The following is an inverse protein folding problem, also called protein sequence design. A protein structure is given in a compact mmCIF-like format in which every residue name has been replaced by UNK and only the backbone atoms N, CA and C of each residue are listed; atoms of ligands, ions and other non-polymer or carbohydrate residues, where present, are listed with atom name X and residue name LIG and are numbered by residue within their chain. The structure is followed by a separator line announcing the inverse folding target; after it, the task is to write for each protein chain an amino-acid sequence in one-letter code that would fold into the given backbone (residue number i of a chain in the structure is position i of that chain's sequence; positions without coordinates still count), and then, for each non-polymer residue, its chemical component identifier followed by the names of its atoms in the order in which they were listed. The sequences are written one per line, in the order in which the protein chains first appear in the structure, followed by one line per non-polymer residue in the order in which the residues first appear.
data_IF_247481326974
#
_entry.id   IF_247481326974
#
_cell.length_a   1.000
_cell.length_b   1.000
_cell.length_c   1.000
_cell.angle_alpha   90.00
_cell.angle_beta   90.00
_cell.angle_gamma   90.00
#
_symmetry.space_group_name_H-M   'P 1'
#
loop_
_entity.id
_entity.type
_entity.pdbx_description
1 polymer ?
#
# COMPACT_ATOMS: atom_id res chain seq x y z
N UNK A 1 7.58 -19.21 14.62
CA UNK A 1 7.32 -18.64 13.62
C UNK A 1 8.86 -17.89 12.52
N UNK A 2 9.71 -18.51 12.39
CA UNK A 2 11.14 -18.42 11.68
C UNK A 2 11.86 -17.83 10.20
N UNK A 3 10.64 -18.67 9.54
CA UNK A 3 10.73 -17.90 7.99
C UNK A 3 10.38 -16.41 7.93
N UNK A 4 11.15 -15.71 6.75
CA UNK A 4 10.74 -14.42 6.35
C UNK A 4 9.37 -13.76 6.33
N UNK A 5 9.16 -12.93 6.84
CA UNK A 5 7.73 -12.25 6.76
C UNK A 5 7.21 -12.69 5.57
N UNK A 6 7.66 -12.21 4.29
CA UNK A 6 7.11 -12.63 3.29
C UNK A 6 6.97 -14.03 2.63
N UNK A 7 7.25 -14.99 4.05
CA UNK A 7 6.52 -16.22 3.36
C UNK A 7 5.11 -17.32 4.58
N UNK A 8 4.24 -15.73 4.83
CA UNK A 8 3.27 -15.87 5.83
C UNK A 8 2.14 -15.58 5.18
N UNK A 9 1.10 -15.46 4.94
CA UNK A 9 -0.37 -14.99 4.48
C UNK A 9 -0.41 -14.09 6.17
N UNK A 10 -1.12 -13.06 6.24
CA UNK A 10 -1.19 -11.83 6.89
C UNK A 10 -2.64 -11.11 7.35
N UNK A 11 -3.41 -11.20 8.20
CA UNK A 11 -4.72 -10.91 8.17
C UNK A 11 -4.31 -9.76 8.41
N UNK A 12 -4.81 -9.07 7.46
CA UNK A 12 -5.24 -7.66 6.59
C UNK A 12 -6.67 -7.22 6.60
N UNK A 13 -6.76 -5.95 7.59
CA UNK A 13 -8.01 -4.99 6.97
C UNK A 13 -7.69 -3.59 6.09
N UNK A 14 -8.89 -3.53 5.57
CA UNK A 14 -8.70 -2.30 4.13
C UNK A 14 -9.69 -1.60 4.88
N UNK A 15 -8.98 0.17 5.00
CA UNK A 15 -9.64 0.95 5.29
C UNK A 15 -10.19 1.33 7.40
N UNK A 16 -9.58 0.82 8.04
CA UNK A 16 -9.57 -0.02 9.07
C UNK A 16 -10.39 1.19 10.13
N UNK A 17 -10.58 2.56 9.23
CA UNK A 17 -10.96 3.26 10.48
C UNK A 17 -12.30 3.76 9.83
N UNK A 18 -13.13 2.95 9.06
CA UNK A 18 -13.98 3.07 8.70
C UNK A 18 -15.42 2.63 9.51
N UNK A 19 -16.02 3.14 10.10
CA UNK A 19 -16.92 2.22 11.19
C UNK A 19 -18.46 1.52 9.70
N UNK A 20 -18.44 1.60 8.36
CA UNK A 20 -19.46 1.50 7.90
C UNK A 20 -19.34 1.13 6.06
N UNK A 21 -19.98 2.24 5.34
CA UNK A 21 -19.50 2.27 3.96
C UNK A 21 -18.62 3.17 3.58
N UNK A 22 -18.13 2.86 2.50
CA UNK A 22 -17.22 3.93 1.61
C UNK A 22 -17.18 5.32 1.50
N UNK A 23 -18.65 5.93 1.61
CA UNK A 23 -18.93 7.13 1.08
C UNK A 23 -19.66 8.11 2.21
N UNK A 24 -20.52 7.33 3.04
CA UNK A 24 -21.35 8.32 4.09
C UNK A 24 -21.02 7.81 5.56
N UNK A 25 -20.26 6.57 6.45
CA UNK A 25 -19.85 6.07 7.40
C UNK A 25 -18.97 7.02 7.92
N UNK A 26 -19.00 7.55 9.09
CA UNK A 26 -18.11 7.92 9.92
C UNK A 26 -16.51 7.00 10.08
N UNK A 27 -15.47 8.06 10.42
CA UNK A 27 -14.35 7.23 10.86
C UNK A 27 -14.15 7.16 12.32
N UNK A 28 -13.83 6.19 12.72
CA UNK A 28 -13.52 5.84 13.69
C UNK A 28 -12.20 5.28 14.64
N UNK A 29 -11.32 5.25 15.89
CA UNK A 29 -10.59 3.93 16.03
C UNK A 29 -10.94 2.89 16.04
N UNK A 30 -12.59 2.68 16.74
CA UNK A 30 -13.11 1.74 17.33
C UNK A 30 -13.58 0.80 16.59
N UNK A 31 -13.30 0.37 14.71
CA UNK A 31 -12.92 -0.48 14.66
C UNK A 31 -11.48 -1.46 14.12
N UNK A 32 -10.53 -0.22 14.15
CA UNK A 32 -9.51 -0.59 14.39
C UNK A 32 -9.15 -1.74 15.66
N UNK A 33 -9.73 -1.26 17.13
CA UNK A 33 -9.65 -2.02 17.95
C UNK A 33 -10.54 -3.28 18.18
N UNK A 34 -11.32 -3.34 17.35
CA UNK A 34 -11.92 -4.52 17.10
C UNK A 34 -11.43 -5.28 16.32
N UNK A 35 -10.52 -4.61 14.96
CA UNK A 35 -9.92 -5.40 14.00
C UNK A 35 -8.59 -6.35 15.19
N UNK A 36 -7.98 -5.52 15.40
CA UNK A 36 -6.59 -6.32 16.11
C UNK A 36 -7.36 -6.87 17.08
N UNK A 37 -8.30 -6.88 18.27
CA UNK A 37 -8.69 -7.86 19.13
C UNK A 37 -9.15 -9.00 18.20
N UNK A 38 -9.74 -9.09 17.64
CA UNK A 38 -9.50 -10.23 16.51
C UNK A 38 -8.66 -11.65 15.79
N UNK A 39 -7.45 -10.39 16.02
CA UNK A 39 -5.95 -10.77 15.41
C UNK A 39 -5.60 -10.98 14.39
N UNK A 40 -6.86 -9.29 13.49
CA UNK A 40 -5.67 -9.04 12.58
C UNK A 40 -4.43 -8.04 12.87
N UNK A 41 -3.54 -8.29 11.73
CA UNK A 41 -1.88 -7.78 11.76
C UNK A 41 -1.68 -6.77 10.88
N UNK A 42 -2.31 -6.24 10.17
CA UNK A 42 -2.61 -5.27 9.02
C UNK A 42 -3.45 -4.09 8.90
N UNK A 43 -3.07 -3.01 9.78
CA UNK A 43 -4.30 -2.01 9.54
C UNK A 43 -3.81 -0.94 8.60
N UNK A 44 -4.77 -0.41 7.99
CA UNK A 44 -4.50 0.42 7.14
C UNK A 44 -5.16 2.46 7.66
N UNK A 45 -4.48 3.45 7.44
CA UNK A 45 -4.46 4.54 7.73
C UNK A 45 -4.70 5.63 6.87
N UNK A 46 -5.49 6.48 6.46
CA UNK A 46 -5.38 7.17 4.90
C UNK A 46 -5.19 8.77 5.63
N UNK A 47 -4.00 9.55 5.41
CA UNK A 47 -3.75 10.64 6.71
C UNK A 47 -4.10 11.93 5.35
N UNK A 48 -4.23 12.75 6.06
CA UNK A 48 -5.25 14.14 4.93
C UNK A 48 -4.78 14.95 5.88
N UNK A 49 -4.08 16.49 5.32
CA UNK A 49 -4.42 17.53 6.45
C UNK A 49 -5.87 17.58 6.70
N UNK A 50 -6.06 18.17 8.02
CA UNK A 50 -6.70 18.48 8.29
C UNK A 50 -7.37 20.41 8.08
N UNK A 51 -8.94 20.49 8.41
CA UNK A 51 -9.09 21.89 7.52
C UNK A 51 -8.27 23.21 7.44
N UNK A 52 -7.33 23.29 9.01
CA UNK A 52 -6.24 23.80 9.20
C UNK A 52 -5.29 24.12 8.75
N UNK A 53 -5.04 22.88 7.91
CA UNK A 53 -3.98 22.26 7.26
C UNK A 53 -2.16 22.38 8.43
N UNK A 54 -2.72 22.39 9.71
CA UNK A 54 -1.77 22.33 10.36
C UNK A 54 -1.15 20.82 11.61
N UNK A 55 -2.57 19.99 11.16
CA UNK A 55 -2.72 18.54 11.54
C UNK A 55 -2.75 17.72 10.60
N UNK A 56 -3.27 16.10 11.14
CA UNK A 56 -3.23 15.27 10.48
C UNK A 56 -4.54 14.87 10.74
N UNK A 57 -5.56 14.46 9.99
CA UNK A 57 -7.01 13.60 10.11
C UNK A 57 -6.71 11.82 9.51
N UNK A 58 -7.20 11.06 9.89
CA UNK A 58 -8.33 9.73 9.00
C UNK A 58 -9.27 9.97 8.34
N UNK A 59 -9.29 9.98 7.58
CA UNK A 59 -10.59 9.88 6.33
C UNK A 59 -10.38 9.20 5.36
N UNK A 60 -11.65 8.96 4.35
CA UNK A 60 -11.50 8.48 3.04
C UNK A 60 -11.83 9.08 2.16
N UNK A 61 -10.63 9.89 1.74
CA UNK A 61 -10.13 10.89 0.30
C UNK A 61 -11.27 10.64 -1.01
N UNK A 62 -11.97 11.27 -1.77
CA UNK A 62 -12.50 10.37 -3.03
C UNK A 62 -11.46 11.06 -4.14
N UNK A 63 -10.76 10.98 -5.10
CA UNK A 63 -9.83 11.47 -6.21
C UNK A 63 -10.98 11.12 -7.23
N UNK A 64 -11.36 12.46 -8.00
CA UNK A 64 -11.85 12.21 -9.44
C UNK A 64 -13.47 12.21 -9.48
N UNK A 65 -14.09 13.58 -8.83
CA UNK A 65 -15.50 13.86 -9.17
C UNK A 65 -15.15 15.41 -8.83
N UNK A 66 -14.51 16.23 -9.57
CA UNK A 66 -15.04 17.97 -9.79
C UNK A 66 -16.89 17.87 -9.65
N UNK A 67 -17.38 18.33 -8.47
CA UNK A 67 -18.44 18.47 -9.00
C UNK A 67 -18.48 20.15 -8.79
N UNK A 68 -18.75 20.57 -9.81
CA UNK A 68 -18.12 21.95 -10.40
C UNK A 68 -19.34 22.81 -9.26
N UNK A 69 -19.48 23.83 -8.86
CA UNK A 69 -20.11 24.49 -7.77
C UNK A 69 -21.35 24.25 -8.22
N UNK A 70 -22.52 23.92 -7.99
CA UNK A 70 -23.52 24.21 -7.99
C UNK A 70 -23.96 25.07 -7.66
N UNK A 71 -24.58 26.83 -8.18
CA UNK A 71 -24.52 28.41 -7.82
C UNK A 71 -26.26 27.76 -7.46
N UNK A 72 -26.45 27.57 -6.53
CA UNK A 72 -28.01 27.86 -6.26
C UNK A 72 -27.80 29.12 -4.83
N UNK A 73 -27.85 30.19 -5.61
CA UNK A 73 -28.29 31.37 -5.17
C UNK A 73 -28.17 31.60 -3.74
N UNK A 74 -27.35 32.23 -3.41
CA UNK A 74 -27.54 33.66 -2.46
C UNK A 74 -27.98 33.40 -0.97
N UNK A 75 -26.67 32.14 -0.55
CA UNK A 75 -27.41 32.14 1.40
C UNK A 75 -26.12 31.93 1.55
N UNK A 76 -24.97 33.20 1.95
CA UNK A 76 -23.75 33.09 2.77
C UNK A 76 -24.28 32.43 4.02
N UNK A 77 -24.45 31.32 4.37
CA UNK A 77 -24.25 30.65 6.55
C UNK A 77 -23.72 29.45 5.80
N UNK A 78 -22.69 29.05 6.87
CA UNK A 78 -22.22 27.43 6.61
C UNK A 78 -21.79 27.03 5.56
N UNK A 79 -20.32 27.46 5.02
CA UNK A 79 -19.47 26.40 4.26
C UNK A 79 -18.36 26.05 4.77
N UNK A 80 -18.60 25.21 5.79
CA UNK A 80 -17.80 24.87 6.20
C UNK A 80 -17.39 23.33 6.50
N UNK A 81 -17.73 22.43 5.28
CA UNK A 81 -17.21 21.37 5.28
C UNK A 81 -16.98 20.74 3.91
N UNK A 82 -15.88 20.95 3.44
CA UNK A 82 -16.18 20.68 1.92
C UNK A 82 -14.30 20.20 1.59
N UNK A 83 -13.67 20.03 2.31
CA UNK A 83 -12.09 18.95 2.12
C UNK A 83 -12.70 17.58 2.43
N UNK A 84 -13.43 16.60 2.97
CA UNK A 84 -14.04 15.53 2.93
C UNK A 84 -14.77 15.44 1.53
N UNK A 85 -14.25 14.58 0.56
CA UNK A 85 -15.18 14.20 -0.63
C UNK A 85 -15.96 13.02 -0.63
N UNK A 86 -16.12 12.54 0.51
CA UNK A 86 -17.05 11.69 1.39
C UNK A 86 -17.90 12.42 2.24
N UNK A 87 -19.01 12.02 2.87
CA UNK A 87 -19.91 12.14 4.30
C UNK A 87 -18.97 11.70 5.53
N UNK A 88 -18.11 11.37 5.51
CA UNK A 88 -17.32 10.45 6.71
C UNK A 88 -16.70 11.76 7.62
N UNK A 89 -17.23 11.80 8.86
CA UNK A 89 -16.92 12.63 9.67
C UNK A 89 -14.96 11.81 9.89
N UNK A 90 -14.08 12.77 10.08
CA UNK A 90 -12.50 12.33 10.02
C UNK A 90 -12.35 11.83 11.77
N UNK A 91 -11.27 11.44 11.63
CA UNK A 91 -10.90 11.20 13.09
C UNK A 91 -9.29 11.39 13.04
N UNK A 92 -8.84 12.35 14.51
CA UNK A 92 -7.84 12.65 14.65
C UNK A 92 -6.68 11.44 14.51
N UNK A 93 -5.78 11.69 13.98
CA UNK A 93 -4.39 10.33 13.99
C UNK A 93 -3.83 9.97 15.10
N UNK A 94 -3.69 11.20 15.72
CA UNK A 94 -3.14 10.63 17.27
C UNK A 94 -4.24 9.54 18.08
N UNK A 95 -5.27 9.62 18.04
CA UNK A 95 -6.41 8.77 18.38
C UNK A 95 -6.24 7.28 18.34
N UNK A 96 -6.11 7.40 16.70
CA UNK A 96 -5.87 6.07 16.28
C UNK A 96 -4.77 5.11 16.46
N UNK A 97 -3.74 6.35 16.69
CA UNK A 97 -1.88 5.68 17.13
C UNK A 97 -1.91 5.06 18.18
N UNK A 98 -2.52 6.16 19.51
CA UNK A 98 -2.86 5.78 20.48
C UNK A 98 -3.76 4.34 21.14
N UNK A 99 -4.70 3.68 20.23
CA UNK A 99 -5.73 3.02 19.98
C UNK A 99 -4.77 1.89 19.51
N UNK A 100 -3.48 1.70 18.56
CA UNK A 100 -3.46 0.62 17.88
C UNK A 100 -2.23 0.24 18.95
N UNK A 101 -1.44 1.13 19.73
CA UNK A 101 -0.63 1.35 21.22
C UNK A 101 -1.13 0.12 22.04
N UNK A 102 -2.18 0.46 22.43
CA UNK A 102 -3.13 -0.34 23.47
C UNK A 102 -3.58 -1.41 23.10
N UNK A 103 -3.94 -1.65 22.02
CA UNK A 103 -4.16 -3.16 21.19
C UNK A 103 -3.74 -4.05 20.80
N UNK A 104 -2.68 -3.52 20.31
CA UNK A 104 -1.59 -4.14 18.60
C UNK A 104 -1.91 -5.43 19.22
N UNK A 105 -0.91 -6.28 20.74
CA UNK A 105 -0.57 -7.30 21.05
C UNK A 105 -1.69 -7.51 21.90
N UNK A 106 -3.32 -7.46 21.84
CA UNK A 106 -3.74 -7.73 22.73
C UNK A 106 -4.47 -9.73 22.38
N UNK A 107 -4.69 -9.96 20.95
CA UNK A 107 -4.66 -10.72 20.78
C UNK A 107 -3.67 -12.20 20.35
N UNK A 108 -2.12 -11.36 19.77
CA UNK A 108 -0.79 -12.13 19.21
C UNK A 108 -0.07 -10.67 20.00
N UNK A 109 1.18 -11.81 20.25
CA UNK A 109 2.40 -11.15 20.35
C UNK A 109 3.09 -10.99 18.98
N UNK A 110 3.07 -11.42 17.91
CA UNK A 110 3.51 -11.09 16.64
C UNK A 110 3.02 -9.74 16.09
N UNK A 111 3.99 -9.18 15.24
CA UNK A 111 4.08 -7.78 14.50
C UNK A 111 2.60 -7.07 13.89
N UNK A 112 2.53 -6.21 14.21
CA UNK A 112 1.18 -5.30 13.75
C UNK A 112 1.87 -4.81 12.76
N UNK A 113 1.58 -4.21 11.39
CA UNK A 113 2.06 -3.26 10.36
C UNK A 113 0.94 -2.19 10.38
N UNK A 114 1.14 -1.03 10.03
CA UNK A 114 0.74 0.04 9.82
C UNK A 114 0.45 0.37 8.80
N UNK A 115 -0.50 0.38 7.65
CA UNK A 115 -0.02 0.99 6.04
C UNK A 115 -0.47 1.99 5.92
N UNK A 116 0.03 3.72 5.64
CA UNK A 116 0.16 4.74 5.53
C UNK A 116 -0.48 5.11 4.08
N UNK A 117 -1.65 5.25 3.76
CA UNK A 117 -2.13 6.38 2.63
C UNK A 117 -1.99 7.85 2.71
N UNK A 118 -0.67 8.32 2.49
CA UNK A 118 0.01 9.72 2.89
C UNK A 118 -0.39 10.37 1.77
N UNK A 119 -1.08 11.45 1.84
CA UNK A 119 -1.91 12.41 1.04
C UNK A 119 -1.13 14.13 2.09
N UNK A 120 -0.32 13.55 2.38
CA UNK A 120 0.45 15.50 3.42
C UNK A 120 1.80 15.64 2.92
N UNK A 121 1.77 17.38 3.16
CA UNK A 121 3.10 17.57 2.67
C UNK A 121 4.04 17.43 3.60
N UNK A 122 5.44 17.65 2.96
CA UNK A 122 6.42 17.40 4.02
C UNK A 122 6.73 17.59 5.36
N UNK A 123 6.11 19.04 5.34
CA UNK A 123 5.73 19.69 7.04
C UNK A 123 5.14 18.58 8.04
N UNK A 124 3.83 18.30 7.21
CA UNK A 124 2.83 17.08 7.95
C UNK A 124 3.46 16.08 8.26
N UNK A 125 4.31 15.63 7.14
CA UNK A 125 5.00 13.95 7.46
C UNK A 125 5.80 14.03 8.55
N UNK A 126 6.63 15.17 8.45
CA UNK A 126 7.57 15.27 9.76
C UNK A 126 6.57 15.14 11.12
N UNK A 127 5.65 16.03 10.98
CA UNK A 127 4.77 15.91 12.52
C UNK A 127 4.28 14.10 12.48
N UNK A 128 3.82 13.77 11.47
CA UNK A 128 3.35 12.25 11.84
C UNK A 128 4.72 11.78 12.34
N UNK A 129 5.74 11.69 11.68
CA UNK A 129 6.84 11.22 12.07
C UNK A 129 6.95 11.42 13.87
N UNK A 130 7.23 12.38 13.81
CA UNK A 130 6.91 12.45 15.58
C UNK A 130 5.90 11.65 16.17
N UNK A 131 5.22 12.04 15.85
CA UNK A 131 4.07 11.54 16.37
C UNK A 131 3.71 9.87 16.80
N UNK A 132 4.09 9.30 15.64
CA UNK A 132 4.56 7.92 15.45
C UNK A 132 5.58 7.34 16.01
N UNK A 133 6.88 8.08 16.23
CA UNK A 133 7.91 7.84 17.31
C UNK A 133 7.52 8.13 18.58
N UNK A 134 7.24 9.13 19.30
CA UNK A 134 6.37 9.23 20.83
C UNK A 134 5.66 8.71 20.83
N UNK A 135 4.63 8.11 20.38
CA UNK A 135 3.57 6.89 20.50
C UNK A 135 4.30 5.66 20.96
N UNK A 136 4.99 4.68 20.05
CA UNK A 136 5.73 3.78 19.41
C UNK A 136 6.79 3.48 20.58
N UNK A 137 7.52 4.54 20.68
CA UNK A 137 8.97 4.42 21.00
C UNK A 137 9.74 3.29 20.73
N UNK A 138 10.01 2.35 22.06
CA UNK A 138 10.37 0.99 21.46
C UNK A 138 9.92 0.22 21.09
N UNK A 139 8.45 0.09 20.35
CA UNK A 139 7.34 -0.90 20.04
C UNK A 139 7.72 -0.52 18.66
N UNK A 140 8.30 0.63 17.83
CA UNK A 140 8.41 0.81 16.51
C UNK A 140 9.72 -0.13 15.86
N UNK A 141 9.50 -0.78 15.32
CA UNK A 141 10.53 -0.78 14.32
C UNK A 141 11.14 -0.24 13.36
N UNK A 142 12.39 0.03 12.98
CA UNK A 142 13.19 0.76 12.09
C UNK A 142 14.37 -0.42 11.69
N UNK A 143 14.17 0.02 10.50
CA UNK A 143 15.69 -1.05 9.57
C UNK A 143 16.86 -0.68 9.61
N UNK A 144 17.60 -1.04 10.08
CA UNK A 144 19.30 -0.84 10.33
C UNK A 144 19.87 0.19 8.83
N UNK A 145 19.28 -0.68 7.82
CA UNK A 145 19.58 -0.15 6.58
C UNK A 145 18.60 0.67 5.55
N UNK A 146 18.87 1.57 4.74
CA UNK A 146 17.53 2.11 4.07
C UNK A 146 16.94 0.77 3.35
N UNK A 147 17.78 -0.29 3.00
CA UNK A 147 17.17 -1.36 1.84
C UNK A 147 17.60 -2.89 2.66
N UNK A 148 16.52 -3.34 3.14
CA UNK A 148 16.45 -4.74 3.56
C UNK A 148 16.87 -5.73 2.18
N UNK A 149 17.82 -6.65 2.34
CA UNK A 149 17.52 -7.82 1.74
C UNK A 149 16.57 -8.39 1.41
N UNK A 150 16.11 -9.23 2.73
CA UNK A 150 15.01 -10.02 3.17
C UNK A 150 14.25 -9.40 4.13
N UNK A 151 12.77 -9.93 4.14
CA UNK A 151 12.38 -9.18 5.67
C UNK A 151 12.55 -10.10 6.56
N UNK A 152 12.66 -9.52 8.08
CA UNK A 152 12.91 -10.21 9.52
C UNK A 152 11.65 -11.04 9.42
N UNK A 153 12.00 -12.56 10.54
CA UNK A 153 10.98 -13.23 11.18
C UNK A 153 9.47 -12.84 11.81
N UNK A 154 8.68 -13.11 12.07
CA UNK A 154 7.70 -12.94 12.67
C UNK A 154 8.13 -12.91 14.28
N UNK A 155 9.23 -13.87 14.77
CA UNK A 155 9.71 -13.95 15.61
C UNK A 155 10.25 -13.01 16.09
N UNK A 156 11.40 -12.64 15.65
CA UNK A 156 12.30 -11.81 15.88
C UNK A 156 11.67 -10.08 15.79
N UNK A 157 10.39 -10.05 15.37
CA UNK A 157 9.71 -8.76 15.29
C UNK A 157 8.09 -8.73 16.32
N UNK A 158 8.60 -9.71 17.55
CA UNK A 158 7.44 -9.76 18.71
C UNK A 158 7.43 -8.93 19.37
N UNK A 159 6.10 -8.10 19.26
CA UNK A 159 5.78 -6.81 20.05
C UNK A 159 6.42 -5.37 19.24
N UNK A 160 6.51 -5.60 17.82
CA UNK A 160 7.25 -4.42 17.04
C UNK A 160 5.99 -4.19 16.21
N UNK A 161 5.89 -2.91 16.15
CA UNK A 161 4.87 -2.29 14.97
C UNK A 161 5.73 -1.54 13.45
N UNK A 162 5.20 -1.74 12.46
CA UNK A 162 6.15 -1.70 11.62
C UNK A 162 5.11 -0.72 10.58
N UNK A 163 5.75 0.39 9.69
CA UNK A 163 5.32 1.32 8.94
C UNK A 163 5.30 1.04 7.48
N UNK A 164 4.29 0.52 6.91
CA UNK A 164 4.37 0.72 5.46
C UNK A 164 3.60 1.67 4.71
N UNK A 165 4.85 2.97 3.96
CA UNK A 165 4.01 3.25 3.54
C UNK A 165 4.94 4.17 2.07
N UNK A 166 4.54 4.38 0.87
CA UNK A 166 5.42 4.96 -0.09
C UNK A 166 6.47 6.06 0.38
N UNK A 167 7.83 5.86 0.19
CA UNK A 167 8.71 7.04 0.09
C UNK A 167 7.99 8.25 -0.33
N UNK A 168 8.81 9.25 0.17
CA UNK A 168 8.42 10.50 -0.31
C UNK A 168 8.64 11.05 -1.58
N UNK A 169 8.51 11.80 -2.27
CA UNK A 169 8.46 12.00 -4.28
C UNK A 169 10.12 12.68 -4.25
N UNK A 170 10.41 13.70 -3.64
CA UNK A 170 11.71 14.15 -3.50
C UNK A 170 12.82 13.47 -3.41
N UNK A 171 13.00 12.02 -2.61
CA UNK A 171 13.83 11.32 -2.71
C UNK A 171 13.75 10.29 -4.02
N UNK A 172 12.85 9.96 -4.68
CA UNK A 172 12.78 9.08 -6.06
C UNK A 172 13.47 9.31 -6.70
N UNK A 173 13.23 10.96 -6.64
CA UNK A 173 14.00 12.36 -7.55
C UNK A 173 15.50 12.13 -7.47
N UNK A 174 16.01 12.00 -6.34
CA UNK A 174 17.39 12.04 -5.53
C UNK A 174 18.16 10.44 -5.75
N UNK A 175 17.29 9.41 -6.29
CA UNK A 175 17.78 8.35 -6.46
C UNK A 175 18.13 8.19 -7.68
N UNK A 176 17.12 8.73 -8.61
CA UNK A 176 16.82 8.83 -10.37
C UNK A 176 18.24 9.46 -10.51
N UNK A 177 18.53 10.48 -9.89
CA UNK A 177 19.77 11.15 -9.93
C UNK A 177 21.40 10.23 -10.15
N UNK A 178 21.04 9.88 -8.74
CA UNK A 178 22.23 8.66 -8.34
C UNK A 178 22.29 7.68 -9.36
N UNK A 179 21.43 7.25 -9.64
CA UNK A 179 21.54 6.26 -10.46
C UNK A 179 21.65 6.74 -12.22
N UNK A 180 21.77 7.50 -12.52
CA UNK A 180 22.00 8.39 -13.74
C UNK A 180 23.48 8.81 -13.73
N UNK A 181 24.08 8.94 -12.51
CA UNK A 181 25.66 9.32 -12.14
C UNK A 181 26.23 8.50 -12.11
N UNK A 182 25.67 7.32 -11.96
CA UNK A 182 26.65 5.66 -12.66
C UNK A 182 26.73 5.55 -13.96
N UNK A 183 26.08 6.15 -14.78
CA UNK A 183 26.21 5.58 -16.22
C UNK A 183 26.72 6.64 -16.79
N UNK A 184 28.42 7.34 -16.76
CA UNK A 184 28.95 8.21 -17.30
C UNK A 184 30.73 7.93 -16.66
N UNK A 185 30.75 6.77 -17.25
CA UNK A 185 32.39 6.82 -17.78
C UNK A 185 32.40 5.89 -19.35
N UNK A 186 33.00 6.24 -20.04
CA UNK A 186 34.26 5.87 -21.48
C UNK A 186 33.35 4.73 -22.31
N UNK A 187 33.00 5.72 -23.21
CA UNK A 187 33.46 5.81 -24.64
C UNK A 187 33.70 4.04 -25.86
N UNK A 188 33.42 4.79 -26.86
CA UNK A 188 34.16 4.55 -28.31
C UNK A 188 32.56 3.44 -29.00
N UNK A 189 31.97 3.73 -30.21
CA UNK A 189 32.54 3.36 -31.48
C UNK A 189 31.86 2.16 -31.49
N UNK A 190 31.18 1.89 -32.59
CA UNK A 190 31.37 1.43 -33.84
C UNK A 190 29.71 1.54 -34.70
N UNK A 191 29.94 1.89 -36.08
CA UNK A 191 28.67 1.88 -37.12
C UNK A 191 28.36 0.71 -38.04
N UNK A 192 27.08 0.21 -38.11
CA UNK A 192 27.31 -0.37 -39.37
C UNK A 192 25.57 -1.16 -39.94
N UNK A 193 24.75 -0.61 -40.30
CA UNK A 193 23.88 -0.73 -41.24
C UNK A 193 22.47 -1.45 -41.37
N UNK A 194 21.25 0.00 -41.51
CA UNK A 194 20.01 -0.92 -42.19
C UNK A 194 20.49 -1.53 -43.68
N UNK A 195 19.61 -2.16 -44.82
CA UNK A 195 18.27 -1.47 -45.07
C UNK A 195 16.86 -2.22 -45.02
N UNK A 196 15.65 -1.04 -44.75
CA UNK A 196 15.02 -0.62 -45.91
C UNK A 196 14.26 -2.27 -46.38
N UNK A 197 12.87 -2.59 -46.33
CA UNK A 197 11.79 -2.00 -46.54
C UNK A 197 10.39 -3.03 -46.91
N UNK A 198 9.19 -2.77 -46.63
CA UNK A 198 7.89 -2.40 -46.77
C UNK A 198 7.52 -4.12 -46.46
N UNK A 199 5.83 -4.31 -46.29
CA UNK A 199 4.50 -3.98 -46.75
C UNK A 199 3.67 -4.07 -45.91
N UNK A 200 2.31 -3.83 -45.61
CA UNK A 200 1.39 -2.98 -44.68
C UNK A 200 0.42 -5.24 -44.96
N UNK A 201 -0.33 -5.25 -43.71
CA UNK A 201 -1.47 -5.20 -44.02
C UNK A 201 -2.27 -5.61 -43.10
N UNK A 202 -3.79 -5.16 -42.18
CA UNK A 202 -4.63 -4.81 -41.05
C UNK A 202 -5.00 -6.27 -41.03
N UNK A 203 -5.50 -6.54 -39.49
CA UNK A 203 -6.53 -6.58 -38.92
C UNK A 203 -6.61 -6.97 -37.44
N UNK A 204 -8.39 -6.00 -37.12
CA UNK A 204 -8.75 -5.79 -35.70
C UNK A 204 -8.51 -6.65 -34.76
N UNK A 205 -8.12 -6.73 -33.71
CA UNK A 205 -8.79 -6.67 -32.28
C UNK A 205 -8.78 -5.73 -31.40
N UNK A 206 -10.22 -5.14 -30.99
CA UNK A 206 -10.50 -4.26 -30.14
C UNK A 206 -10.28 -5.08 -28.70
N UNK A 207 -9.08 -4.91 -27.85
CA UNK A 207 -8.62 -5.04 -26.97
C UNK A 207 -9.02 -3.48 -25.93
N UNK A 208 -10.11 -3.80 -25.24
CA UNK A 208 -10.82 -2.98 -24.02
C UNK A 208 -9.50 -3.15 -22.76
N UNK A 209 -8.65 -2.31 -22.66
CA UNK A 209 -7.03 -2.20 -22.12
C UNK A 209 -7.80 -1.11 -20.16
N UNK A 210 -8.33 -1.79 -19.88
CA UNK A 210 -9.20 -1.29 -18.30
C UNK A 210 -7.41 -1.41 -17.96
N UNK A 211 -6.27 -0.75 -17.92
CA UNK A 211 -5.36 -0.37 -17.51
C UNK A 211 -4.90 1.03 -17.76
N UNK A 212 -5.71 2.15 -17.30
CA UNK A 212 -5.07 3.34 -16.61
C UNK A 212 -6.15 4.00 -15.84
N UNK A 213 -5.48 3.89 -14.53
CA UNK A 213 -5.89 5.15 -14.06
C UNK A 213 -4.21 5.91 -13.81
N UNK A 214 -4.33 6.38 -15.28
CA UNK A 214 -3.19 7.36 -15.03
C UNK A 214 -3.72 8.55 -14.18
N UNK A 215 -2.95 9.06 -13.29
CA UNK A 215 -2.96 10.34 -11.85
C UNK A 215 -2.05 11.32 -13.77
N UNK A 216 -2.91 11.89 -14.87
CA UNK A 216 -2.51 13.12 -15.31
C UNK A 216 -3.06 14.37 -14.75
N UNK A 217 -2.00 14.79 -13.26
CA UNK A 217 -2.12 16.02 -12.69
C UNK A 217 -1.94 17.05 -14.16
N UNK A 218 -2.15 17.58 -14.34
CA UNK A 218 -2.47 18.79 -15.09
C UNK A 218 -2.43 20.44 -14.53
N UNK A 219 -1.39 20.98 -14.95
CA UNK A 219 -0.61 22.43 -14.74
C UNK A 219 -1.29 23.08 -13.75
N UNK A 220 -0.14 23.79 -13.31
CA UNK A 220 -0.51 25.32 -12.40
C UNK A 220 -1.24 25.73 -11.36
N UNK A 221 -0.12 26.43 -10.55
CA UNK A 221 -0.41 27.98 -10.11
C UNK A 221 1.35 27.97 -9.44
N UNK A 222 1.77 29.12 -10.20
CA UNK A 222 3.00 29.64 -9.11
C UNK A 222 2.88 30.06 -7.94
N UNK A 223 2.91 29.75 -7.09
CA UNK A 223 3.23 30.44 -5.94
C UNK A 223 4.10 30.30 -5.04
N UNK A 224 5.05 30.97 -5.42
CA UNK A 224 6.51 31.89 -4.82
C UNK A 224 6.54 30.81 -3.22
N UNK A 225 7.03 29.73 -3.22
CA UNK A 225 7.70 29.60 -1.58
C UNK A 225 8.79 29.96 -1.54
N UNK A 226 8.96 30.09 -0.28
CA UNK A 226 10.42 30.21 0.26
C UNK A 226 11.38 29.15 0.77
N UNK A 227 12.34 29.18 0.20
CA UNK A 227 13.40 28.26 0.35
C UNK A 227 13.48 27.51 1.79
N UNK A 228 12.41 25.75 1.90
CA UNK A 228 12.48 25.70 3.19
C UNK A 228 13.87 24.53 3.04
N UNK A 229 14.81 24.90 4.45
CA UNK A 229 15.87 23.79 4.15
C UNK A 229 15.53 21.83 3.89
N UNK A 230 16.38 21.70 3.15
CA UNK A 230 15.68 20.30 3.32
C UNK A 230 16.47 19.09 3.88
N UNK A 231 16.83 19.46 4.97
CA UNK A 231 17.29 19.20 5.94
C UNK A 231 16.46 18.10 7.08
N UNK A 232 15.57 18.28 6.97
CA UNK A 232 14.13 17.78 8.17
C UNK A 232 13.64 16.81 7.47
N UNK A 233 12.96 16.10 6.37
CA UNK A 233 12.79 14.97 6.00
C UNK A 233 13.01 13.64 6.09
N UNK A 234 14.41 13.48 6.84
CA UNK A 234 15.16 12.44 6.75
C UNK A 234 14.03 11.44 8.37
N UNK A 235 13.50 11.99 8.93
CA UNK A 235 12.49 11.94 9.81
C UNK A 235 11.52 10.56 9.62
N UNK A 236 10.35 10.84 8.62
CA UNK A 236 9.81 10.40 8.12
C UNK A 236 10.10 8.77 7.06
N UNK A 237 10.84 9.15 6.17
CA UNK A 237 12.00 7.85 5.65
C UNK A 237 12.40 6.92 6.39
N UNK A 238 13.04 7.67 7.70
CA UNK A 238 13.30 6.41 8.26
C UNK A 238 12.66 5.63 9.45
N UNK A 239 10.91 5.72 9.29
CA UNK A 239 10.16 4.87 9.77
C UNK A 239 10.09 3.75 9.05
N UNK A 240 9.69 4.13 7.86
CA UNK A 240 9.55 2.91 6.47
C UNK A 240 10.26 1.97 6.89
N UNK A 241 9.73 0.79 7.86
CA UNK A 241 10.17 -0.71 7.31
C UNK A 241 9.43 -1.32 6.34
N UNK A 242 8.51 -1.03 5.67
CA UNK A 242 8.05 -2.18 3.79
C UNK A 242 7.51 -1.01 3.17
N UNK A 243 8.95 -0.71 2.53
CA UNK A 243 8.62 0.35 1.31
C UNK A 243 7.74 0.16 0.15
N UNK A 244 6.81 0.45 -0.34
CA UNK A 244 5.58 0.97 -0.97
C UNK A 244 6.15 0.91 -2.76
N UNK A 245 6.16 0.30 -3.40
CA UNK A 245 6.52 0.22 -4.73
C UNK A 245 5.30 0.96 -5.57
N UNK A 246 5.94 2.06 -6.28
CA UNK A 246 5.27 2.24 -7.74
C UNK A 246 5.05 1.28 -8.74
N UNK A 247 3.76 1.59 -9.16
CA UNK A 247 4.11 0.23 -10.42
C UNK A 247 4.20 1.32 -12.02
N UNK A 248 5.49 1.63 -12.17
CA UNK A 248 5.74 2.35 -13.52
C UNK A 248 5.65 1.64 -14.58
N UNK A 249 5.27 1.81 -15.86
CA UNK A 249 5.40 0.75 -17.09
C UNK A 249 4.61 0.00 -16.95
N UNK A 250 5.17 -1.40 -17.45
CA UNK A 250 4.25 -2.78 -17.61
C UNK A 250 4.35 -3.39 -16.37
N UNK A 251 3.88 -4.12 -16.08
CA UNK A 251 3.36 -4.71 -14.73
C UNK A 251 4.04 -6.05 -14.25
N UNK A 252 4.68 -6.18 -15.62
CA UNK A 252 5.98 -7.42 -15.49
C UNK A 252 7.47 -7.12 -15.47
N UNK A 253 7.42 -5.75 -15.13
CA UNK A 253 8.41 -5.23 -14.83
C UNK A 253 8.73 -4.86 -13.27
N UNK A 254 7.26 -4.55 -12.94
CA UNK A 254 7.03 -4.43 -11.56
C UNK A 254 7.44 -5.64 -10.37
N UNK A 255 6.67 -6.60 -11.34
CA UNK A 255 7.20 -7.66 -10.88
C UNK A 255 8.67 -8.35 -10.68
N UNK A 256 9.28 -7.55 -11.25
CA UNK A 256 10.70 -8.17 -10.98
C UNK A 256 11.13 -8.14 -9.93
N UNK A 257 11.95 -9.05 -9.52
CA UNK A 257 12.38 -9.43 -8.05
C UNK A 257 13.70 -8.79 -8.20
N UNK A 258 14.50 -7.67 -7.26
CA UNK A 258 15.83 -7.28 -6.52
C UNK A 258 16.16 -8.46 -5.58
N UNK A 259 17.34 -8.60 -5.79
CA UNK A 259 18.36 -9.40 -4.96
C UNK A 259 18.81 -8.40 -4.22
N UNK A 260 18.51 -7.47 -3.69
CA UNK A 260 19.02 -6.78 -2.89
C UNK A 260 18.11 -5.91 -2.09
N UNK A 261 17.08 -6.24 -3.01
CA UNK A 261 16.18 -5.28 -1.87
C UNK A 261 14.77 -5.69 -1.99
N UNK A 262 13.69 -5.38 -1.01
CA UNK A 262 12.59 -6.38 -1.05
C UNK A 262 11.24 -5.02 -0.96
N UNK A 263 10.13 -5.04 -1.23
CA UNK A 263 9.35 -4.10 -1.74
C UNK A 263 7.98 -4.70 -1.24
N UNK A 264 7.06 -3.95 -1.32
CA UNK A 264 5.35 -4.04 -1.81
C UNK A 264 5.04 -3.74 -2.57
N UNK A 265 3.96 -4.11 -3.20
CA UNK A 265 3.34 -3.88 -4.05
C UNK A 265 2.14 -4.25 -3.87
N UNK A 266 0.94 -2.99 -4.76
CA UNK A 266 -0.13 -2.95 -4.16
C UNK A 266 -1.13 -3.10 -5.50
N UNK A 267 -2.32 -3.87 -5.53
CA UNK A 267 -3.06 -4.28 -6.68
C UNK A 267 -4.40 -3.65 -6.67
N UNK A 268 -5.32 -3.48 -7.33
CA UNK A 268 -7.00 -3.99 -6.90
C UNK A 268 -7.23 -5.41 -7.26
N UNK A 269 -8.32 -5.48 -6.45
CA UNK A 269 -8.95 -7.06 -6.76
C UNK A 269 -9.37 -7.16 -8.27
N UNK A 270 -9.32 -6.47 -9.35
CA UNK A 270 -9.64 -6.64 -10.74
C UNK A 270 -8.07 -6.34 -11.72
N UNK A 271 -7.34 -5.92 -10.96
CA UNK A 271 -5.93 -5.97 -11.44
C UNK A 271 -5.23 -7.52 -11.23
N UNK A 272 -5.13 -7.27 -10.03
CA UNK A 272 -4.90 -9.14 -9.67
C UNK A 272 -5.71 -10.07 -10.88
N UNK A 273 -7.13 -10.42 -11.04
CA UNK A 273 -7.76 -10.62 -11.35
C UNK A 273 -6.91 -10.86 -13.09
N UNK A 274 -6.86 -9.77 -13.68
CA UNK A 274 -6.22 -9.83 -15.14
C UNK A 274 -5.16 -10.13 -14.62
N UNK A 275 -4.11 -9.57 -14.04
CA UNK A 275 -2.86 -10.11 -13.67
C UNK A 275 -2.40 -12.03 -13.29
N UNK A 276 -3.27 -12.63 -13.29
CA UNK A 276 -3.24 -14.36 -12.61
C UNK A 276 -3.34 -14.74 -13.94
N UNK A 277 -4.17 -14.51 -15.24
CA UNK A 277 -3.57 -14.89 -16.44
C UNK A 277 -2.29 -14.72 -17.35
N UNK A 278 -2.39 -13.17 -17.29
CA UNK A 278 -0.94 -13.28 -18.20
C UNK A 278 0.20 -13.48 -17.42
N UNK A 279 -0.02 -13.04 -15.95
CA UNK A 279 1.28 -13.19 -14.93
C UNK A 279 1.78 -14.31 -14.03
N UNK A 280 0.96 -15.35 -13.58
CA UNK A 280 0.79 -15.98 -12.69
C UNK A 280 1.55 -16.54 -12.10
N UNK A 281 3.05 -16.81 -12.69
CA UNK A 281 4.12 -17.40 -12.59
C UNK A 281 5.05 -16.23 -11.76
N UNK A 282 4.70 -14.75 -12.62
CA UNK A 282 5.88 -13.79 -12.13
C UNK A 282 4.91 -13.63 -10.39
N UNK A 283 3.64 -13.43 -10.46
CA UNK A 283 3.36 -13.13 -9.27
C UNK A 283 3.73 -14.18 -7.88
N UNK A 284 4.09 -15.54 -8.50
CA UNK A 284 4.37 -15.95 -6.95
C UNK A 284 5.87 -15.63 -7.07
N UNK A 285 6.95 -15.72 -7.84
CA UNK A 285 8.00 -15.59 -7.73
C UNK A 285 8.33 -14.35 -6.83
N UNK A 286 7.62 -13.31 -7.44
CA UNK A 286 7.61 -12.20 -6.42
C UNK A 286 7.22 -12.02 -5.06
N UNK A 287 5.94 -12.81 -4.67
CA UNK A 287 5.33 -12.61 -3.44
C UNK A 287 6.80 -14.01 -2.41
N UNK A 288 7.65 -14.41 -3.14
CA UNK A 288 8.59 -15.81 -2.22
C UNK A 288 9.33 -14.56 -1.21
N UNK A 289 9.37 -13.73 -1.72
CA UNK A 289 10.62 -12.36 -1.36
C UNK A 289 9.91 -11.14 -1.07
N UNK A 290 8.68 -10.63 -2.01
CA UNK A 290 8.43 -9.21 -1.75
C UNK A 290 7.25 -9.43 -0.99
N UNK A 291 6.14 -8.23 -0.65
CA UNK A 291 5.17 -8.07 0.11
C UNK A 291 4.08 -7.73 -1.48
N UNK A 292 3.22 -8.34 -1.28
CA UNK A 292 1.49 -8.14 -2.37
C UNK A 292 0.59 -7.84 -1.58
N UNK A 293 -0.21 -6.67 -1.98
CA UNK A 293 -1.13 -6.19 -1.09
C UNK A 293 -2.17 -6.48 -2.15
N UNK A 294 -3.35 -6.88 -2.07
CA UNK A 294 -4.15 -6.68 -2.99
C UNK A 294 -5.69 -5.79 -2.03
N UNK A 295 -6.23 -5.24 -2.67
CA UNK A 295 -7.63 -4.09 -2.13
C UNK A 295 -8.91 -4.36 -2.69
N UNK A 296 -9.99 -4.08 -1.79
CA UNK A 296 -11.22 -4.04 -2.85
C UNK A 296 -11.37 -2.94 -3.73
N UNK A 297 -11.68 -3.30 -5.00
CA UNK A 297 -11.85 -1.95 -5.90
C UNK A 297 -13.20 -0.59 -5.61
N UNK A 298 -13.02 0.36 -5.75
CA UNK A 298 -13.59 1.49 -5.40
C UNK A 298 -15.08 1.84 -5.12
N UNK A 299 -15.63 0.55 -6.77
CA UNK A 299 -16.81 -0.03 -6.84
C UNK A 299 -17.52 -0.33 -6.30
N UNK A 300 -17.20 -1.05 -4.80
CA UNK A 300 -17.68 -1.33 -3.18
C UNK A 300 -18.02 -0.75 -2.66
N UNK A 301 -18.78 1.02 -2.75
CA UNK A 301 -19.09 1.66 -1.87
C UNK A 301 -19.90 0.82 -0.52
N UNK A 302 -20.32 -0.25 -0.79
CA UNK A 302 -21.18 -0.70 0.30
C UNK A 302 -19.94 -1.87 1.25
N UNK A 303 -18.78 -1.74 1.13
CA UNK A 303 -17.97 -2.17 1.68
C UNK A 303 -18.14 -3.49 2.02
N UNK A 304 -18.60 -4.12 0.59
CA UNK A 304 -18.58 -5.87 0.18
C UNK A 304 -17.08 -6.15 0.09
N UNK A 305 -16.90 -7.41 0.43
CA UNK A 305 -15.28 -8.04 0.19
C UNK A 305 -15.23 -9.25 -1.44
N UNK A 306 -13.77 -9.22 -1.93
CA UNK A 306 -13.93 -10.08 -3.47
C UNK A 306 -13.55 -11.60 -2.58
N UNK A 307 -13.19 -12.45 -3.19
CA UNK A 307 -12.77 -13.57 -3.04
C UNK A 307 -11.73 -13.93 -2.76
N UNK A 308 -10.69 -14.10 -1.39
CA UNK A 308 -9.59 -14.24 -1.11
C UNK A 308 -8.64 -15.59 -1.58
N UNK A 309 -9.27 -16.22 -1.98
CA UNK A 309 -8.37 -17.70 -2.86
C UNK A 309 -7.39 -16.96 -4.30
N UNK A 310 -7.98 -16.29 -4.85
CA UNK A 310 -7.10 -15.69 -6.41
C UNK A 310 -5.47 -15.05 -5.34
N UNK A 311 -5.98 -14.62 -4.86
CA UNK A 311 -4.25 -14.12 -3.64
C UNK A 311 -3.79 -14.73 -3.26
N UNK A 312 -4.51 -16.09 -2.30
CA UNK A 312 -3.94 -16.76 -1.82
C UNK A 312 -3.17 -17.82 -2.49
N UNK A 313 -3.76 -18.30 -3.74
CA UNK A 313 -3.32 -19.41 -4.52
C UNK A 313 -2.45 -18.87 -5.11
N UNK A 314 -1.49 -17.51 -5.37
CA UNK A 314 -0.57 -16.60 -6.09
C UNK A 314 0.07 -16.07 -4.96
N UNK A 315 0.38 -16.58 -3.71
CA UNK A 315 0.96 -16.32 -2.63
C UNK A 315 1.26 -14.84 -1.92
N UNK A 316 0.39 -13.65 -2.52
CA UNK A 316 -0.60 -13.00 -2.01
C UNK A 316 -0.43 -12.76 -0.82
N UNK A 317 0.27 -11.52 0.57
CA UNK A 317 0.55 -12.28 1.82
C UNK A 317 -0.71 -11.29 2.51
N UNK A 318 -0.84 -10.18 1.53
CA UNK A 318 -1.62 -9.16 2.42
C UNK A 318 -3.38 -8.93 1.77
N UNK A 319 -4.32 -9.72 1.78
CA UNK A 319 -5.28 -10.03 1.07
C UNK A 319 -6.34 -8.47 2.19
N UNK A 320 -6.42 -7.36 1.47
CA UNK A 320 -7.26 -6.58 2.48
C UNK A 320 -8.47 -6.48 2.36
N UNK A 321 -9.35 -6.39 3.88
CA UNK A 321 -10.89 -6.57 3.85
C UNK A 321 -11.34 -5.54 4.33
N UNK A 322 -12.77 -5.55 4.13
CA UNK A 322 -13.52 -4.14 4.84
C UNK A 322 -14.10 -5.09 6.47
N UNK A 323 -13.57 -4.81 7.21
CA UNK A 323 -13.46 -5.50 8.53
C UNK A 323 -15.13 -5.55 9.04
N UNK A 324 -15.63 -4.00 8.71
CA UNK A 324 -16.87 -3.51 9.50
C UNK A 324 -18.01 -3.64 8.45
N UNK A 325 -17.72 -4.96 7.09
CA UNK A 325 -18.95 -5.50 6.59
C UNK A 325 -19.29 -6.68 7.06
N UNK A 326 -19.79 -7.49 6.01
CA UNK A 326 -20.33 -9.05 6.61
C UNK A 326 -20.57 -9.97 5.02
N UNK A 327 -20.52 -11.35 4.80
CA UNK A 327 -20.97 -12.03 3.78
C UNK A 327 -19.74 -13.15 3.78
N UNK A 328 -20.31 -13.90 2.78
CA UNK A 328 -19.56 -14.99 2.92
C UNK A 328 -17.83 -14.67 2.55
N UNK A 329 -17.20 -13.89 1.64
CA UNK A 329 -15.64 -13.65 2.11
C UNK A 329 -15.30 -13.61 3.09
N UNK A 330 -15.80 -12.64 3.82
CA UNK A 330 -15.03 -12.16 5.18
C UNK A 330 -15.01 -13.43 6.54
N UNK A 331 -16.83 -14.54 6.08
CA UNK A 331 -16.27 -15.35 7.22
C UNK A 331 -15.63 -16.57 6.71
N UNK A 332 -15.30 -16.49 5.26
CA UNK A 332 -13.71 -17.49 4.74
C UNK A 332 -12.56 -16.82 5.17
N UNK A 333 -12.20 -15.59 5.40
CA UNK A 333 -11.37 -15.03 5.83
C UNK A 333 -11.30 -15.40 7.60
N UNK A 334 -12.33 -14.82 7.96
CA UNK A 334 -12.30 -14.85 9.23
C UNK A 334 -11.68 -16.46 10.12
N UNK A 335 -12.60 -17.35 8.94
CA UNK A 335 -11.81 -19.17 9.33
C UNK A 335 -10.83 -19.05 9.23
N UNK A 336 -9.82 -18.91 7.66
CA UNK A 336 -8.65 -18.80 7.59
C UNK A 336 -7.62 -18.14 8.65
N UNK A 337 -7.60 -17.91 9.51
CA UNK A 337 -6.81 -16.81 10.41
C UNK A 337 -7.25 -17.39 11.63
N UNK A 338 -8.11 -18.20 11.82
CA UNK A 338 -8.46 -18.73 12.91
C UNK A 338 -7.25 -19.87 13.03
N UNK A 339 -6.62 -20.62 11.97
CA UNK A 339 -5.07 -21.48 11.89
C UNK A 339 -3.98 -20.60 12.55
N UNK A 340 -3.02 -21.46 13.24
CA UNK A 340 -2.00 -21.04 14.12
C UNK A 340 -2.31 -20.16 15.33
N UNK A 341 -3.15 -21.17 15.72
CA UNK A 341 -3.62 -20.33 17.18
C UNK A 341 -3.99 -19.11 17.11
N UNK A 342 -4.56 -18.71 16.31
CA UNK A 342 -5.87 -17.33 15.99
C UNK A 342 -4.72 -16.14 15.77
N UNK A 343 -3.27 -16.16 15.61
CA UNK A 343 -2.35 -15.18 16.41
C UNK A 343 -2.13 -14.03 14.82
N UNK A 344 -2.90 -14.66 13.58
CA UNK A 344 -2.90 -13.27 12.38
C UNK A 344 -2.32 -13.63 11.74
N UNK A 345 -0.81 -14.77 11.75
CA UNK A 345 0.58 -15.06 10.89
C UNK A 345 -0.15 -16.37 10.44
N UNK A 346 -0.21 -16.86 8.82
CA UNK A 346 -0.28 -18.38 8.47
C UNK A 346 0.52 -18.38 7.46
N UNK A 347 1.98 -19.46 7.92
CA UNK A 347 2.51 -20.15 6.85
C UNK A 347 2.25 -20.76 5.47
N UNK A 348 2.64 -20.19 4.48
CA UNK A 348 2.75 -20.70 3.02
C UNK A 348 3.04 -21.62 2.71
N UNK A 349 1.72 -22.59 1.85
CA UNK A 349 2.87 -24.11 1.76
C UNK A 349 3.74 -23.94 0.49
N UNK A 350 4.79 -24.98 1.00
CA UNK A 350 6.49 -24.87 0.73
C UNK A 350 6.65 -24.36 -0.71
N UNK A 351 5.45 -24.81 -1.52
CA UNK A 351 5.52 -24.41 -3.16
C UNK A 351 5.30 -23.00 -3.65
N UNK A 352 5.11 -22.23 -2.51
CA UNK A 352 4.82 -20.72 -2.80
C UNK A 352 6.00 -20.39 -1.98
N UNK A 353 6.53 -21.07 -1.53
CA UNK A 353 8.01 -20.28 -0.75
C UNK A 353 9.40 -20.18 -1.67
N UNK A 354 9.52 -22.02 -1.53
CA UNK A 354 10.60 -22.11 -2.95
C UNK A 354 10.97 -21.79 -3.95
N UNK A 355 12.31 -21.19 -4.10
CA UNK A 355 13.05 -20.44 -5.45
C UNK A 355 13.58 -21.80 -5.90
N UNK A 356 12.88 -22.40 -6.84
CA UNK A 356 13.74 -23.77 -7.40
C UNK A 356 14.32 -23.15 -8.59
N UNK A 357 15.82 -23.14 -8.82
CA UNK A 357 16.91 -22.66 -9.64
C UNK A 357 16.36 -23.19 -10.65
N UNK A 358 15.70 -24.16 -10.89
CA UNK A 358 15.57 -24.93 -12.43
C UNK A 358 14.28 -25.38 -12.72
N UNK A 359 12.95 -24.59 -12.30
CA UNK A 359 11.39 -25.22 -12.32
C UNK A 359 11.04 -23.91 -13.54
N UNK A 360 11.32 -24.18 -14.99
CA UNK A 360 10.12 -23.85 -15.74
C UNK A 360 8.88 -24.38 -15.30
N UNK A 361 8.67 -24.79 -14.46
CA UNK A 361 7.10 -25.34 -14.03
C UNK A 361 7.08 -24.87 -12.53
N UNK A 362 7.13 -23.26 -12.36
CA UNK A 362 5.80 -23.05 -11.52
C UNK A 362 4.25 -23.58 -12.18
N UNK A 363 3.87 -24.68 -12.99
CA UNK A 363 2.47 -24.58 -13.11
C UNK A 363 1.87 -24.81 -11.83
N UNK A 364 0.98 -23.88 -11.66
CA UNK A 364 -0.15 -23.91 -10.82
C UNK A 364 -1.31 -25.04 -11.39
N UNK A 365 -1.63 -26.25 -10.96
CA UNK A 365 -2.15 -27.12 -10.90
C UNK A 365 -3.80 -27.15 -11.19
#
# INVERSE_FOLDING_TARGET
MTAPLSHYFIYTGHNSYLTGNQLSSDCSDVPIIKALKRGVRVVELDLWPNSTKDDVDVLHGRSGINFLPLDLRGKMHTFLALLSRTLTAPVELIKCLKSIKEHAFSASEYPVVITLEDHLTPKLQAKVAQMVTQTFGKMLFRPESECLKEFPAPEDLKYKILISTKPPKEYLEAQTNKDKEKEKDSDDDVWGKEPTELTAEQEDEKTDSDASDNNQDDEDSDAFEPEVDSSRAPGYKSLIAIPGGKITGRLKEALKVEPDKVRRLSLSEQALEKATVSYGTDLVRFTQKNFLRIYPKGTRFNSSNYKPQIGWMHGAQMIAFNMQGYGRSLWLMQGMFRANGGCGYVKKPDFLMNVDANSERAKLP
#
